data_IF_255576851544
#
_entry.id   IF_255576851544
#
_cell.length_a   1.000
_cell.length_b   1.000
_cell.length_c   1.000
_cell.angle_alpha   90.00
_cell.angle_beta   90.00
_cell.angle_gamma   90.00
#
_symmetry.space_group_name_H-M   'P 1'
#
loop_
_entity.id
_entity.type
_entity.pdbx_description
1 polymer ?
#
# COMPACT_ATOMS: atom_id res chain seq x y z
N UNK A 1 -3.93 6.12 -6.44
CA UNK A 1 -3.51 4.91 -6.71
C UNK A 1 -3.88 5.42 -8.50
N UNK A 2 -2.92 5.01 -8.89
CA UNK A 2 -2.97 5.16 -10.71
C UNK A 2 -2.67 3.33 -11.36
N UNK A 3 -3.57 3.03 -12.33
CA UNK A 3 -3.20 2.04 -12.99
C UNK A 3 -3.25 0.43 -12.27
N UNK A 4 -4.29 -0.24 -12.98
CA UNK A 4 -3.87 -1.78 -12.66
C UNK A 4 -4.45 -2.01 -14.60
N UNK A 5 -3.51 -2.88 -14.95
CA UNK A 5 -3.38 -3.19 -16.46
C UNK A 5 -4.13 -4.41 -16.08
N UNK A 6 -5.91 -4.47 -17.33
CA UNK A 6 -6.58 -5.45 -16.40
C UNK A 6 -6.89 -6.42 -17.80
N UNK A 7 -5.82 -6.60 -18.59
CA UNK A 7 -5.85 -7.33 -19.70
C UNK A 7 -5.89 -8.87 -19.08
N UNK A 8 -6.46 -9.41 -20.01
CA UNK A 8 -6.76 -11.23 -19.54
C UNK A 8 -5.73 -11.74 -18.65
N UNK A 9 -6.00 -12.64 -17.88
CA UNK A 9 -4.60 -13.46 -17.54
C UNK A 9 -3.54 -14.29 -19.09
N UNK A 10 -2.39 -13.30 -19.31
CA UNK A 10 -1.54 -14.39 -19.96
C UNK A 10 -0.70 -14.36 -18.80
N UNK A 11 -0.60 -16.36 -19.03
CA UNK A 11 0.17 -17.03 -17.71
C UNK A 11 1.80 -16.48 -17.44
N UNK A 12 2.11 -15.83 -16.83
CA UNK A 12 3.06 -15.07 -16.83
C UNK A 12 3.17 -13.00 -16.32
N UNK A 13 1.67 -12.69 -16.55
CA UNK A 13 1.49 -11.06 -16.21
C UNK A 13 1.39 -11.08 -14.53
N UNK A 14 2.86 -9.68 -14.52
CA UNK A 14 2.77 -9.34 -13.69
C UNK A 14 1.90 -7.63 -13.53
N UNK A 15 1.50 -7.54 -11.75
CA UNK A 15 0.56 -6.36 -11.42
C UNK A 15 1.60 -5.35 -10.74
N UNK A 16 1.08 -4.42 -11.69
CA UNK A 16 2.06 -2.95 -10.46
C UNK A 16 1.09 -1.62 -10.16
N UNK A 17 1.64 -1.14 -9.38
CA UNK A 17 0.90 -0.25 -9.08
C UNK A 17 2.00 0.99 -7.96
N UNK A 18 1.21 2.31 -8.31
CA UNK A 18 1.54 3.38 -7.57
C UNK A 18 0.55 3.80 -6.51
N UNK A 19 1.11 3.84 -5.00
CA UNK A 19 0.63 4.69 -4.06
C UNK A 19 0.85 6.40 -4.39
N UNK A 20 -0.88 7.42 -4.02
CA UNK A 20 -0.37 8.59 -3.60
C UNK A 20 -0.42 8.97 -2.40
N UNK A 21 -0.59 9.65 -1.58
CA UNK A 21 -0.34 10.24 -0.58
C UNK A 21 -1.73 10.00 0.20
N UNK A 22 -2.63 9.98 -0.53
CA UNK A 22 -3.61 10.23 -0.01
C UNK A 22 -4.71 8.70 0.48
N UNK A 23 -5.36 9.15 1.35
CA UNK A 23 -6.58 7.60 2.07
C UNK A 23 -5.89 7.06 3.09
N UNK A 24 -5.06 7.09 3.97
CA UNK A 24 -3.85 6.85 5.50
C UNK A 24 -4.75 7.37 6.19
N UNK A 25 -3.97 7.29 7.41
CA UNK A 25 -4.55 7.77 9.01
C UNK A 25 -3.39 8.42 9.42
N UNK A 26 -2.21 8.40 8.84
CA UNK A 26 -0.37 9.18 9.66
C UNK A 26 -1.39 10.69 9.78
N UNK A 27 -0.84 11.07 10.89
CA UNK A 27 -0.90 12.33 10.99
C UNK A 27 0.07 13.18 10.40
N UNK A 28 -0.22 14.59 10.83
CA UNK A 28 1.47 15.43 9.74
C UNK A 28 2.47 15.02 10.88
N UNK A 29 3.78 15.17 10.31
CA UNK A 29 4.09 15.57 8.58
C UNK A 29 3.75 14.20 7.51
N UNK A 30 3.33 13.13 8.18
CA UNK A 30 3.05 11.81 7.48
C UNK A 30 1.90 11.69 6.87
N UNK A 31 1.13 12.47 6.97
CA UNK A 31 -0.41 12.86 6.15
C UNK A 31 -0.61 12.26 5.02
N UNK A 32 -1.13 11.36 4.87
CA UNK A 32 -2.19 10.26 6.20
C UNK A 32 -1.81 8.57 5.11
N UNK A 33 -1.54 8.59 4.51
CA UNK A 33 -1.01 7.29 3.41
C UNK A 33 0.64 6.83 3.24
N UNK A 34 1.13 6.88 4.40
CA UNK A 34 2.33 6.44 4.67
C UNK A 34 2.65 4.90 4.89
N UNK A 35 3.47 3.97 4.46
CA UNK A 35 3.59 3.23 3.89
C UNK A 35 5.29 2.60 4.66
N UNK A 36 5.83 3.72 4.76
CA UNK A 36 7.32 3.48 5.42
C UNK A 36 7.61 3.41 7.06
N UNK A 37 7.99 2.28 7.30
CA UNK A 37 8.29 1.96 8.81
C UNK A 37 9.38 2.58 10.10
N UNK A 38 10.27 3.19 9.16
CA UNK A 38 11.80 3.76 9.81
C UNK A 38 11.07 5.25 9.69
N UNK A 39 10.71 6.06 9.54
CA UNK A 39 10.81 7.50 9.78
C UNK A 39 10.45 8.07 10.52
N UNK A 40 9.46 7.66 11.82
CA UNK A 40 9.79 8.47 13.32
C UNK A 40 7.81 8.58 12.92
N UNK A 41 7.32 7.71 12.06
CA UNK A 41 5.76 8.02 12.45
C UNK A 41 5.12 6.73 13.09
N UNK A 42 4.02 6.71 13.63
CA UNK A 42 3.20 5.85 14.40
C UNK A 42 2.87 4.81 13.64
N UNK A 43 3.36 3.63 14.40
CA UNK A 43 4.00 1.76 13.45
C UNK A 43 2.30 1.25 13.72
N UNK A 44 0.88 1.77 14.49
CA UNK A 44 -0.14 1.53 14.17
C UNK A 44 -0.81 2.16 12.98
N UNK A 45 -0.74 3.44 12.78
CA UNK A 45 -0.93 4.24 11.65
C UNK A 45 -0.24 3.60 10.41
N UNK A 46 0.93 3.13 10.32
CA UNK A 46 1.74 2.72 9.31
C UNK A 46 1.15 1.22 9.03
N UNK A 47 0.81 0.30 9.93
CA UNK A 47 0.10 -1.09 9.80
C UNK A 47 -1.52 -0.54 9.22
N UNK A 48 -1.98 0.22 9.78
CA UNK A 48 -3.49 0.45 8.61
C UNK A 48 -2.94 0.77 7.46
N UNK A 49 -2.07 1.67 7.38
CA UNK A 49 -2.33 2.07 5.99
C UNK A 49 -1.81 1.20 5.27
N UNK A 50 -1.00 0.25 5.60
CA UNK A 50 -0.66 -0.88 4.79
C UNK A 50 -1.65 -1.96 4.06
N UNK A 51 -2.49 -2.62 5.14
CA UNK A 51 -3.66 -2.90 5.43
C UNK A 51 -4.63 -2.81 3.97
N UNK A 52 -4.17 -1.28 4.16
CA UNK A 52 -5.60 -0.30 3.34
C UNK A 52 -4.94 -0.85 1.63
N UNK A 53 -3.81 -0.49 1.35
CA UNK A 53 -2.94 -0.55 0.38
C UNK A 53 -2.95 -1.76 -0.20
N UNK A 54 -2.76 -2.80 0.44
CA UNK A 54 -2.99 -4.23 0.26
C UNK A 54 -4.54 -4.43 -0.63
N UNK A 55 -5.32 -4.23 0.27
CA UNK A 55 -6.92 -4.12 0.05
C UNK A 55 -7.54 -3.57 -0.90
N UNK A 56 -6.92 -2.46 -1.40
CA UNK A 56 -6.98 -1.91 -2.37
C UNK A 56 -6.69 -2.09 -3.67
N UNK A 57 -5.21 -3.23 -3.72
CA UNK A 57 -4.83 -3.92 -4.81
C UNK A 57 -5.37 -5.16 -5.00
N UNK A 58 -6.50 -5.68 -3.76
CA UNK A 58 -7.01 -7.15 -4.43
C UNK A 58 -6.29 -8.34 -3.68
N UNK A 59 -5.31 -7.87 -2.37
CA UNK A 59 -4.52 -8.72 -1.95
C UNK A 59 -4.71 -8.41 -1.01
N UNK A 60 -5.05 -10.32 -0.25
CA UNK A 60 -4.81 -10.36 1.19
C UNK A 60 -3.36 -9.57 2.15
N UNK A 61 -4.13 -8.87 3.10
CA UNK A 61 -3.25 -7.93 3.75
C UNK A 61 -1.73 -8.91 4.54
N UNK A 62 -2.26 -10.24 5.02
CA UNK A 62 -1.03 -11.16 4.85
C UNK A 62 -0.41 -11.91 4.30
N UNK A 63 -0.58 -11.68 3.29
CA UNK A 63 0.39 -12.61 1.97
C UNK A 63 1.17 -10.79 1.49
N UNK A 64 1.21 -9.94 1.79
CA UNK A 64 1.92 -9.00 1.46
C UNK A 64 3.51 -8.42 1.87
N UNK A 65 4.02 -8.64 1.67
CA UNK A 65 5.67 -8.55 1.98
C UNK A 65 6.27 -7.54 2.19
N UNK A 66 6.73 -6.55 3.48
CA UNK A 66 7.66 -5.32 3.47
C UNK A 66 8.77 -5.76 4.26
N UNK A 67 9.37 -4.91 3.20
CA UNK A 67 10.84 -4.81 3.54
C UNK A 67 11.43 -3.89 4.69
N UNK A 68 12.42 -4.14 5.55
CA UNK A 68 12.52 -3.05 6.43
C UNK A 68 14.03 -2.23 6.38
#
# INVERSE_FOLDING_TARGET
MIGQDRTAPVTGSAHFAFTDRWGGVSAAPYGELNLGGAVGDDPAAVGANRERAARRLGLDPASVVWMN
#
